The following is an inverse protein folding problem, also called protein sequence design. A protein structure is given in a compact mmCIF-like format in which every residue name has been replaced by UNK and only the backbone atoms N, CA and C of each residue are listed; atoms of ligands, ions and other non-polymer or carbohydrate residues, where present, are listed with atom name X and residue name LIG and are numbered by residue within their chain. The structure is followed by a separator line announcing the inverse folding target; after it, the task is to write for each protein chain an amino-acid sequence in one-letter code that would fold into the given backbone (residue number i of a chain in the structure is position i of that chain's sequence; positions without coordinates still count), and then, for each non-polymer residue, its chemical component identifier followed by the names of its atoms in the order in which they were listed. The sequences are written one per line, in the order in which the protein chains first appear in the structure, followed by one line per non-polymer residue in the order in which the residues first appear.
data_IF_069122461233
#
_entry.id   IF_069122461233
#
_cell.length_a   1.000
_cell.length_b   1.000
_cell.length_c   1.000
_cell.angle_alpha   90.00
_cell.angle_beta   90.00
_cell.angle_gamma   90.00
#
_symmetry.space_group_name_H-M   'P 1'
#
loop_
_entity.id
_entity.type
_entity.pdbx_description
1 polymer ?
#
# COMPACT_ATOMS: atom_id res chain seq x y z
N UNK A 1 2.98 -2.86 26.18
CA UNK A 1 3.90 -3.41 25.08
C UNK A 1 2.86 -3.52 24.24
N UNK A 2 3.11 -2.38 23.00
CA UNK A 2 2.59 -1.59 22.02
C UNK A 2 4.16 -2.81 20.89
N UNK A 3 4.48 -3.23 21.17
CA UNK A 3 5.64 -4.12 20.14
C UNK A 3 6.39 -5.13 20.72
N UNK A 4 5.19 -6.49 20.75
CA UNK A 4 5.18 -7.52 21.58
C UNK A 4 6.44 -8.30 21.09
N UNK A 5 6.80 -8.31 19.96
CA UNK A 5 8.24 -8.85 19.23
C UNK A 5 9.21 -8.24 19.15
N UNK A 6 9.07 -6.99 19.09
CA UNK A 6 10.12 -6.01 19.25
C UNK A 6 10.63 -5.10 20.03
N UNK A 7 11.77 -5.27 21.48
CA UNK A 7 12.16 -4.45 22.49
C UNK A 7 12.59 -2.95 22.67
N UNK A 8 10.88 -2.38 22.88
CA UNK A 8 11.25 -0.95 22.93
C UNK A 8 10.91 -0.57 24.34
N UNK A 9 11.61 -0.04 24.92
CA UNK A 9 11.45 0.03 26.33
C UNK A 9 10.49 1.29 26.65
N UNK A 10 11.26 2.34 25.74
CA UNK A 10 10.70 3.42 25.71
C UNK A 10 8.91 3.84 25.28
N UNK A 11 8.55 2.51 24.41
CA UNK A 11 7.04 2.66 24.48
C UNK A 11 6.61 3.69 23.72
N UNK A 12 7.64 4.39 22.62
CA UNK A 12 7.44 5.14 21.89
C UNK A 12 6.22 4.84 20.93
N UNK A 13 4.77 5.75 20.68
CA UNK A 13 3.95 5.76 19.53
C UNK A 13 3.88 7.01 19.15
N UNK A 14 4.21 7.33 17.57
CA UNK A 14 4.29 8.99 17.80
C UNK A 14 2.75 9.17 16.80
N UNK A 15 2.31 8.17 16.39
CA UNK A 15 0.85 8.62 15.56
C UNK A 15 -0.09 8.14 16.52
N UNK A 16 -0.10 7.32 17.70
CA UNK A 16 -0.83 6.82 18.61
C UNK A 16 -1.97 5.83 18.04
N UNK A 17 -1.47 4.87 17.07
CA UNK A 17 -1.99 3.79 16.88
C UNK A 17 -1.93 2.61 17.41
N UNK A 18 -2.06 1.19 17.36
CA UNK A 18 -1.95 0.13 17.99
C UNK A 18 -0.64 -0.26 18.61
N UNK A 19 0.45 -0.09 17.16
CA UNK A 19 1.73 -0.41 17.15
C UNK A 19 2.63 0.83 17.95
N UNK A 20 3.95 0.70 18.57
CA UNK A 20 4.72 1.67 18.71
C UNK A 20 6.07 2.02 17.41
N UNK A 21 6.90 2.65 17.40
CA UNK A 21 7.34 3.26 16.09
C UNK A 21 8.54 2.12 16.34
N UNK A 22 8.70 1.27 16.76
CA UNK A 22 9.97 0.15 16.60
C UNK A 22 9.44 -0.62 15.61
N UNK A 23 7.96 -1.30 15.63
CA UNK A 23 7.88 -2.19 14.79
C UNK A 23 6.60 -1.67 13.96
N UNK A 24 6.74 -0.38 13.88
CA UNK A 24 5.44 0.22 12.86
C UNK A 24 6.03 0.77 12.17
N UNK A 25 5.62 -0.02 10.89
CA UNK A 25 5.53 0.01 9.84
C UNK A 25 5.28 1.79 8.66
N UNK A 26 4.32 2.22 9.69
CA UNK A 26 4.28 3.84 9.35
C UNK A 26 4.11 4.56 10.78
N UNK A 27 5.39 4.99 11.09
CA UNK A 27 5.31 5.01 12.91
C UNK A 27 4.50 6.77 12.66
N UNK A 28 4.19 7.48 11.57
CA UNK A 28 3.73 8.82 11.88
C UNK A 28 2.11 8.43 11.28
N UNK A 29 1.57 7.44 10.80
CA UNK A 29 0.76 7.73 9.82
C UNK A 29 -0.17 6.56 10.57
N UNK A 30 -1.44 6.60 11.69
CA UNK A 30 -2.22 5.34 11.73
C UNK A 30 -2.46 4.08 11.30
N UNK A 31 -1.93 2.95 10.80
CA UNK A 31 -2.55 1.87 10.26
C UNK A 31 -2.21 0.58 11.04
N UNK A 32 -3.32 0.21 11.58
CA UNK A 32 -3.56 -0.87 12.63
C UNK A 32 -3.53 -1.95 12.10
N UNK A 33 -3.74 -1.99 10.88
CA UNK A 33 -3.71 -3.27 9.71
C UNK A 33 -2.42 -3.83 9.63
N UNK A 34 -1.73 -2.42 9.71
CA UNK A 34 0.09 -3.09 9.37
C UNK A 34 0.18 -3.65 8.21
N UNK A 35 -0.72 -3.37 7.05
CA UNK A 35 -0.39 -3.49 5.61
C UNK A 35 0.76 -2.90 5.27
N UNK A 36 1.20 -3.89 4.27
CA UNK A 36 2.67 -4.12 3.32
C UNK A 36 2.45 -4.96 2.21
N UNK A 37 2.20 -3.99 1.10
CA UNK A 37 1.80 -4.99 0.00
C UNK A 37 2.65 -5.65 -1.02
N UNK A 38 4.30 -4.53 -1.18
CA UNK A 38 5.01 -4.97 -2.03
C UNK A 38 6.13 -6.05 -1.06
N UNK A 39 5.48 -5.80 0.54
CA UNK A 39 6.69 -6.14 1.32
C UNK A 39 8.25 -5.72 1.86
N UNK A 40 8.54 -4.53 1.31
CA UNK A 40 9.59 -3.72 1.55
C UNK A 40 9.80 -2.52 2.72
N UNK A 41 8.99 -2.91 3.96
CA UNK A 41 8.88 -2.85 5.42
C UNK A 41 8.59 -1.06 5.59
N UNK A 42 7.87 -0.48 4.52
CA UNK A 42 6.96 0.80 4.55
C UNK A 42 5.35 0.46 4.33
N UNK A 43 5.08 0.65 4.74
CA UNK A 43 3.68 0.40 5.24
C UNK A 43 2.69 1.19 4.06
N UNK A 44 1.39 0.23 3.21
CA UNK A 44 0.66 0.88 2.50
C UNK A 44 -0.18 2.74 3.26
N UNK A 45 0.17 2.53 4.08
CA UNK A 45 -0.57 4.11 4.79
C UNK A 45 0.06 5.31 4.54
N UNK A 46 1.73 4.88 4.34
CA UNK A 46 2.73 6.26 4.00
C UNK A 46 3.58 5.61 2.98
N UNK A 47 3.31 4.20 2.12
CA UNK A 47 3.77 3.95 1.16
C UNK A 47 3.29 5.26 0.02
N UNK A 48 4.02 5.47 -1.51
CA UNK A 48 4.09 6.21 -2.06
C UNK A 48 3.61 5.47 -3.49
N UNK A 49 4.07 4.32 -3.51
CA UNK A 49 4.05 3.06 -4.76
C UNK A 49 4.11 1.77 -4.03
N UNK A 50 2.73 1.61 -3.52
CA UNK A 50 2.51 0.39 -2.48
C UNK A 50 2.54 -1.02 -3.01
N UNK A 51 2.60 -1.33 -4.71
CA UNK A 51 2.79 -2.00 -5.29
C UNK A 51 4.28 -1.99 -5.56
N UNK A 52 5.17 -1.47 -5.46
CA UNK A 52 6.99 -1.62 -6.02
C UNK A 52 6.64 -1.52 -7.12
N UNK A 53 6.01 -1.47 -8.31
CA UNK A 53 5.94 -1.31 -9.54
C UNK A 53 7.04 -0.31 -10.35
N UNK A 54 7.24 1.05 -9.05
CA UNK A 54 7.73 1.62 -10.32
C UNK A 54 6.82 3.29 -10.56
N UNK A 55 5.77 2.92 -10.58
CA UNK A 55 4.93 4.10 -10.55
C UNK A 55 3.98 4.38 -9.39
N UNK A 56 4.02 5.61 -8.94
CA UNK A 56 3.88 6.28 -7.78
C UNK A 56 1.65 6.27 -8.17
N UNK A 57 1.55 5.56 -6.74
CA UNK A 57 -0.09 5.25 -6.59
C UNK A 57 -1.08 6.38 -7.09
N UNK A 58 -0.41 7.61 -7.34
CA UNK A 58 -1.86 8.53 -7.64
C UNK A 58 -1.51 8.50 -9.55
N UNK A 59 -0.74 7.87 -10.08
CA UNK A 59 -0.65 7.55 -11.35
C UNK A 59 -0.63 6.33 -11.85
N UNK A 60 -1.09 5.58 -11.01
CA UNK A 60 -0.56 3.99 -11.46
C UNK A 60 -2.26 3.40 -11.48
N UNK A 61 -2.61 3.25 -12.60
CA UNK A 61 -4.38 2.63 -13.53
C UNK A 61 -4.47 0.89 -12.44
N UNK A 62 -3.41 0.78 -11.30
CA UNK A 62 -3.89 -0.56 -10.67
C UNK A 62 -2.99 -0.40 -9.42
N UNK A 63 -3.24 0.11 -8.56
CA UNK A 63 -2.41 0.76 -7.22
C UNK A 63 -1.72 -0.49 -6.36
N UNK A 64 -2.50 -1.63 -6.65
CA UNK A 64 -2.06 -2.60 -5.66
C UNK A 64 -1.67 -4.51 -6.21
N UNK A 65 -1.51 -3.71 -7.59
CA UNK A 65 -0.89 -5.00 -8.77
C UNK A 65 -0.05 -4.54 -9.74
N UNK A 66 1.37 -4.95 -9.31
CA UNK A 66 2.32 -4.84 -9.78
C UNK A 66 2.09 -4.50 -11.87
N UNK A 67 2.31 -3.85 -12.47
CA UNK A 67 1.78 -3.66 -13.77
C UNK A 67 2.62 -2.28 -14.46
N UNK A 68 3.99 -2.40 -14.29
CA UNK A 68 5.01 -1.60 -15.21
C UNK A 68 4.30 -0.76 -16.26
N UNK A 69 3.86 -1.73 -16.97
CA UNK A 69 3.34 -1.80 -18.53
C UNK A 69 2.21 -0.70 -18.64
N UNK A 70 1.97 -0.46 -17.45
CA UNK A 70 0.37 0.60 -17.36
C UNK A 70 -0.22 0.00 -18.31
N UNK A 71 -0.98 -0.68 -18.88
CA UNK A 71 -1.91 -1.13 -20.51
C UNK A 71 -3.06 -1.44 -20.08
N UNK A 72 -3.39 -0.60 -20.67
CA UNK A 72 -5.34 -0.24 -20.59
C UNK A 72 -6.04 -0.12 -21.65
N UNK A 73 -6.26 -1.50 -22.35
CA UNK A 73 -6.72 -1.69 -23.75
C UNK A 73 -7.94 -1.28 -23.80
N UNK A 74 -9.10 -0.36 -22.96
CA UNK A 74 -10.44 -0.65 -22.97
C UNK A 74 -10.57 0.79 -23.21
N UNK A 75 -9.22 1.16 -22.12
CA UNK A 75 -9.65 2.91 -21.97
C UNK A 75 -10.62 3.35 -20.74
N UNK A 76 -10.65 2.48 -20.05
CA UNK A 76 -11.66 2.46 -18.66
C UNK A 76 -11.13 3.19 -17.31
N UNK A 77 -9.76 3.59 -17.62
CA UNK A 77 -9.09 4.19 -16.65
C UNK A 77 -8.60 3.30 -15.65
N UNK A 78 -8.99 1.63 -15.46
CA UNK A 78 -8.44 0.54 -14.90
C UNK A 78 -7.27 -0.26 -15.40
N UNK A 79 -6.02 -0.53 -15.12
CA UNK A 79 -5.69 -1.43 -15.95
C UNK A 79 -5.32 -3.12 -16.02
N UNK A 80 -5.06 -3.29 -17.43
CA UNK A 80 -5.34 -4.73 -17.75
C UNK A 80 -5.21 -5.71 -16.44
N UNK A 81 -4.31 -5.48 -15.66
CA UNK A 81 -3.30 -6.04 -14.62
C UNK A 81 -4.90 -6.21 -13.18
N UNK A 82 -5.49 -5.36 -13.21
CA UNK A 82 -6.67 -5.32 -11.85
C UNK A 82 -7.76 -5.21 -12.14
N UNK A 83 -8.00 -5.42 -13.90
CA UNK A 83 -9.26 -4.85 -14.18
C UNK A 83 -9.95 -6.77 -14.25
N UNK A 84 -11.47 -6.63 -14.09
CA UNK A 84 -12.39 -7.47 -13.85
C UNK A 84 -12.80 -7.90 -15.29
N UNK A 85 -12.49 -7.11 -16.32
CA UNK A 85 -13.54 -7.22 -17.68
C UNK A 85 -12.41 -6.16 -18.77
N UNK A 86 -11.18 -6.89 -19.06
CA UNK A 86 -10.00 -6.27 -19.55
C UNK A 86 -10.03 -5.69 -20.98
N UNK A 87 -11.50 -5.80 -21.75
CA UNK A 87 -11.82 -6.15 -23.35
C UNK A 87 -13.22 -4.71 -22.90
N UNK A 88 -13.70 -4.28 -22.21
CA UNK A 88 -15.24 -3.70 -21.85
C UNK A 88 -15.11 -3.18 -20.61
N UNK A 89 -15.15 -1.79 -21.25
CA UNK A 89 -15.06 -0.72 -20.51
C UNK A 89 -15.74 -0.91 -18.95
N UNK A 90 -15.41 -1.04 -17.95
CA UNK A 90 -16.23 -1.35 -16.23
C UNK A 90 -15.18 -0.35 -15.68
N UNK A 91 -15.68 0.71 -15.60
CA UNK A 91 -14.67 1.64 -14.45
C UNK A 91 -14.93 1.28 -13.03
N UNK A 92 -15.62 0.92 -13.17
CA UNK A 92 -15.97 0.81 -11.27
C UNK A 92 -15.64 -0.84 -10.33
N UNK A 93 -15.34 -1.75 -11.45
CA UNK A 93 -14.60 -3.21 -11.29
C UNK A 93 -15.88 -4.13 -11.26
#
# INVERSE_FOLDING_TARGET
DNCRLVPNKDQQNSDTDSFGDACDNCPNVPNNDQRDTDANGEGDACDNDIDGDGIPNMLDNCPKVPNPLQTDRDLDGVGDACDSCPEASNPTQ
#
